data_IF_438418795933
#
_entry.id   IF_438418795933
#
_cell.length_a   1.000
_cell.length_b   1.000
_cell.length_c   1.000
_cell.angle_alpha   90.00
_cell.angle_beta   90.00
_cell.angle_gamma   90.00
#
_symmetry.space_group_name_H-M   'P 1'
#
loop_
_entity.id
_entity.type
_entity.pdbx_description
1 polymer ?
#
# COMPACT_ATOMS: atom_id res chain seq x y z
N UNK A 1 8.62 -15.87 2.13
CA UNK A 1 9.55 -15.14 0.67
C UNK A 1 10.66 -15.35 1.00
N UNK A 2 11.67 -15.47 0.25
CA UNK A 2 13.60 -16.01 0.37
C UNK A 2 13.87 -14.51 -0.13
N UNK A 3 15.45 -14.65 0.14
CA UNK A 3 15.68 -13.80 0.24
C UNK A 3 16.26 -13.03 -1.29
N UNK A 4 15.65 -11.98 -1.51
CA UNK A 4 16.06 -11.31 -2.61
C UNK A 4 14.35 -11.85 -3.58
N UNK A 5 13.29 -12.05 -2.83
CA UNK A 5 12.05 -12.20 -3.55
C UNK A 5 10.97 -10.64 -3.09
N UNK A 6 10.31 -10.43 -3.99
CA UNK A 6 9.55 -9.38 -3.73
C UNK A 6 7.98 -9.67 -3.12
N UNK A 7 7.53 -8.46 -2.25
CA UNK A 7 6.33 -8.81 -1.83
C UNK A 7 5.34 -8.15 -2.90
N UNK A 8 3.99 -9.24 -2.25
CA UNK A 8 2.63 -9.05 -3.86
C UNK A 8 2.31 -7.13 -3.39
N UNK A 9 3.03 -6.38 -2.61
CA UNK A 9 2.46 -4.99 -2.41
C UNK A 9 3.86 -4.53 -3.60
N UNK A 10 4.46 -4.79 -4.08
CA UNK A 10 5.43 -4.43 -4.93
C UNK A 10 5.15 -4.81 -6.53
N UNK A 11 4.86 -6.36 -6.68
CA UNK A 11 4.55 -6.96 -7.48
C UNK A 11 3.60 -5.87 -8.21
N UNK A 12 2.18 -5.35 -7.27
CA UNK A 12 1.11 -4.38 -7.70
C UNK A 12 1.81 -3.03 -8.34
N UNK A 13 2.61 -2.71 -7.70
CA UNK A 13 3.48 -1.13 -7.92
C UNK A 13 3.67 -1.86 -9.73
N UNK A 14 4.63 -3.21 -9.94
CA UNK A 14 5.19 -3.41 -10.66
C UNK A 14 4.49 -3.75 -12.09
N UNK A 15 3.33 -4.38 -11.63
CA UNK A 15 1.94 -4.47 -12.75
C UNK A 15 1.58 -2.93 -13.54
N UNK A 16 1.21 -1.69 -12.67
CA UNK A 16 1.32 -0.77 -13.24
C UNK A 16 2.19 -0.13 -13.88
N UNK A 17 3.34 -0.14 -13.18
CA UNK A 17 4.77 0.45 -13.90
C UNK A 17 5.05 -0.28 -15.37
N UNK A 18 4.59 -1.37 -15.35
CA UNK A 18 4.57 -2.32 -16.92
C UNK A 18 3.02 -1.72 -17.93
N UNK A 19 2.19 -1.50 -17.18
CA UNK A 19 0.62 -1.32 -17.85
C UNK A 19 0.96 0.10 -18.32
N UNK A 20 1.85 1.12 -17.40
CA UNK A 20 2.67 2.47 -18.37
C UNK A 20 3.27 2.59 -19.09
N UNK A 21 4.53 1.53 -19.30
CA UNK A 21 5.66 1.45 -20.41
C UNK A 21 5.15 1.01 -21.92
N UNK A 22 3.63 0.26 -21.93
CA UNK A 22 2.90 -0.39 -22.55
C UNK A 22 1.48 0.62 -23.05
N UNK A 23 1.27 1.83 -22.42
CA UNK A 23 0.56 2.53 -23.35
C UNK A 23 0.78 4.16 -22.73
N UNK A 24 0.48 4.67 -23.80
CA UNK A 24 0.60 6.00 -23.54
C UNK A 24 -0.93 6.66 -23.41
N UNK A 25 -2.13 6.38 -23.56
CA UNK A 25 -3.53 6.71 -23.51
C UNK A 25 -3.64 6.25 -22.20
N UNK A 26 -4.47 7.07 -21.60
CA UNK A 26 -4.54 7.55 -20.34
C UNK A 26 -6.05 6.80 -19.95
N UNK A 27 -6.94 6.83 -21.13
CA UNK A 27 -8.03 6.18 -20.67
C UNK A 27 -8.36 4.56 -21.12
N UNK A 28 -7.05 4.01 -21.83
CA UNK A 28 -6.74 2.65 -21.78
C UNK A 28 -5.79 2.53 -20.21
N UNK A 29 -5.22 3.21 -19.87
CA UNK A 29 -4.34 2.75 -18.47
C UNK A 29 -5.47 2.08 -17.41
N UNK A 30 -6.69 2.38 -17.14
CA UNK A 30 -7.60 1.42 -16.06
C UNK A 30 -7.69 -0.05 -17.01
N UNK A 31 -8.24 0.21 -18.14
CA UNK A 31 -8.31 -1.18 -18.84
C UNK A 31 -7.28 -2.14 -18.92
N UNK A 32 -6.06 -1.70 -18.96
CA UNK A 32 -4.94 -2.64 -19.42
C UNK A 32 -4.47 -3.27 -17.95
N UNK A 33 -4.48 -2.38 -17.04
CA UNK A 33 -4.09 -2.41 -15.79
C UNK A 33 -5.01 -3.52 -15.13
N UNK A 34 -6.28 -3.38 -15.22
CA UNK A 34 -7.18 -4.58 -14.65
C UNK A 34 -6.83 -5.71 -15.72
N UNK A 35 -6.90 -5.66 -16.90
CA UNK A 35 -6.24 -7.33 -17.26
C UNK A 35 -4.80 -7.40 -16.97
N UNK A 36 -4.07 -6.72 -17.13
CA UNK A 36 -2.95 -6.95 -16.08
C UNK A 36 -2.61 -7.63 -14.77
N UNK A 37 -3.61 -7.17 -13.95
CA UNK A 37 -4.32 -7.49 -12.61
C UNK A 37 -4.48 -9.15 -12.60
N UNK A 38 -5.33 -9.13 -13.59
CA UNK A 38 -5.79 -10.59 -13.95
C UNK A 38 -4.80 -11.46 -14.27
N UNK A 39 -3.94 -11.32 -14.87
CA UNK A 39 -2.78 -11.97 -15.57
C UNK A 39 -1.55 -12.14 -14.52
N UNK A 40 -1.21 -11.47 -14.32
CA UNK A 40 -0.21 -11.75 -12.98
C UNK A 40 -0.66 -12.02 -11.46
N UNK A 41 -1.96 -12.09 -11.13
CA UNK A 41 -2.62 -12.31 -9.90
C UNK A 41 -3.82 -13.59 -10.10
N UNK A 42 -4.39 -13.65 -11.20
CA UNK A 42 -5.28 -14.60 -11.47
C UNK A 42 -4.78 -16.08 -11.73
N UNK A 43 -6.04 -17.20 -12.33
CA UNK A 43 -5.52 -18.26 -12.28
C UNK A 43 -4.62 -18.92 -13.06
N UNK A 44 -3.90 -19.73 -13.06
CA UNK A 44 -2.70 -19.96 -13.92
C UNK A 44 -1.12 -19.20 -13.02
N UNK A 45 -1.66 -18.46 -11.93
CA UNK A 45 -0.20 -17.34 -11.82
C UNK A 45 0.51 -18.10 -10.24
N UNK A 46 1.56 -17.80 -10.34
CA UNK A 46 1.96 -18.09 -8.54
C UNK A 46 1.32 -18.15 -7.62
N UNK A 47 0.39 -16.85 -7.60
CA UNK A 47 -0.22 -16.45 -6.73
C UNK A 47 -1.37 -17.00 -6.80
N UNK A 48 -2.14 -17.77 -7.24
CA UNK A 48 -3.18 -18.53 -7.77
C UNK A 48 -2.87 -19.94 -7.21
N UNK A 49 -1.79 -20.26 -7.89
CA UNK A 49 -1.18 -21.93 -7.15
C UNK A 49 -1.26 -21.71 -5.59
N UNK A 50 -0.86 -20.88 -4.91
CA UNK A 50 -0.44 -20.45 -3.48
C UNK A 50 -1.97 -20.91 -3.02
N UNK A 51 -2.56 -19.70 -3.52
CA UNK A 51 -4.22 -19.53 -2.69
C UNK A 51 -5.06 -21.06 -2.61
N UNK A 52 -4.69 -21.81 -3.75
CA UNK A 52 -5.42 -23.26 -4.30
C UNK A 52 -4.88 -24.27 -3.33
N UNK A 53 -3.76 -24.24 -2.98
CA UNK A 53 -2.54 -25.03 -1.76
C UNK A 53 -3.72 -24.37 -0.52
N UNK A 54 -3.92 -23.34 0.13
CA UNK A 54 -3.80 -22.56 1.03
C UNK A 54 -5.35 -23.38 1.19
N UNK A 55 -6.12 -22.97 0.38
CA UNK A 55 -7.77 -23.75 0.51
C UNK A 55 -7.57 -25.52 1.01
N UNK A 56 -7.18 -26.15 -0.16
CA UNK A 56 -6.87 -27.34 0.44
C UNK A 56 -6.42 -27.83 1.74
N UNK A 57 -5.47 -26.87 2.65
CA UNK A 57 -4.88 -27.20 3.87
C UNK A 57 -5.32 -26.40 4.66
N UNK A 58 -6.70 -25.79 4.66
CA UNK A 58 -7.08 -25.04 5.78
C UNK A 58 -7.28 -26.00 7.32
N UNK A 59 -6.62 -27.59 7.24
CA UNK A 59 -7.24 -27.77 8.46
C UNK A 59 -5.53 -28.15 9.09
N UNK A 60 -4.51 -27.35 8.58
CA UNK A 60 -3.14 -27.82 9.00
C UNK A 60 -2.72 -26.13 10.24
N UNK A 61 -2.51 -26.63 10.95
CA UNK A 61 -1.82 -25.63 12.32
C UNK A 61 -0.69 -24.73 11.25
N UNK A 62 -0.64 -23.06 11.95
CA UNK A 62 -0.07 -22.51 11.28
C UNK A 62 1.38 -22.46 11.46
N UNK A 63 2.03 -23.63 11.53
CA UNK A 63 3.39 -24.04 12.07
C UNK A 63 4.15 -24.07 10.60
N UNK A 64 3.24 -24.57 9.55
CA UNK A 64 3.68 -24.72 8.26
C UNK A 64 4.00 -23.53 8.03
N UNK A 65 5.16 -23.01 7.31
CA UNK A 65 5.73 -21.79 6.54
C UNK A 65 5.12 -21.86 5.22
N UNK A 66 4.10 -21.40 4.86
CA UNK A 66 3.69 -21.56 3.27
C UNK A 66 4.51 -21.17 2.18
N UNK A 67 5.49 -21.87 1.06
CA UNK A 67 6.35 -21.46 0.27
C UNK A 67 5.62 -20.53 -0.54
N UNK A 68 6.26 -19.57 -1.11
CA UNK A 68 5.44 -18.61 -2.39
C UNK A 68 4.64 -17.52 -1.92
N UNK A 69 4.58 -16.33 -3.07
CA UNK A 69 3.76 -14.91 -2.79
C UNK A 69 2.23 -15.41 -2.29
N UNK A 70 2.22 -14.37 -1.42
CA UNK A 70 0.73 -14.25 -0.91
C UNK A 70 0.09 -13.26 -1.41
N UNK A 71 -1.05 -13.37 -2.13
CA UNK A 71 -2.25 -13.05 -2.70
C UNK A 71 -3.04 -12.06 -1.65
N UNK A 72 -3.02 -10.55 -1.92
CA UNK A 72 -3.62 -9.76 -1.16
C UNK A 72 -5.48 -9.71 -1.23
N UNK A 73 -6.34 -9.89 0.22
CA UNK A 73 -7.51 -9.32 0.25
C UNK A 73 -7.93 -8.72 -0.75
N UNK A 74 -7.67 -7.80 -1.11
CA UNK A 74 -7.82 -6.73 -1.87
C UNK A 74 -7.60 -6.88 -3.45
N UNK A 75 -6.83 -7.67 -3.84
CA UNK A 75 -6.37 -8.24 -5.23
C UNK A 75 -7.66 -9.34 -5.47
N UNK A 76 -7.80 -10.16 -4.59
CA UNK A 76 -8.71 -11.45 -4.77
C UNK A 76 -10.18 -10.29 -4.70
N UNK A 77 -10.37 -10.27 -4.19
CA UNK A 77 -11.94 -9.39 -4.33
C UNK A 77 -11.57 -8.18 -5.65
N UNK A 78 -10.69 -7.45 -5.80
CA UNK A 78 -10.64 -7.00 -7.59
C UNK A 78 -10.70 -7.95 -8.51
N UNK A 79 -10.56 -8.88 -8.65
CA UNK A 79 -10.14 -10.34 -9.56
C UNK A 79 -11.48 -10.79 -9.35
N UNK A 80 -12.02 -10.96 -8.65
CA UNK A 80 -13.79 -11.33 -8.53
C UNK A 80 -14.38 -10.04 -9.23
N UNK A 81 -14.52 -8.98 -8.80
CA UNK A 81 -15.37 -8.22 -9.47
C UNK A 81 -15.25 -7.76 -10.91
N UNK A 82 -13.73 -8.22 -11.18
CA UNK A 82 -13.61 -7.65 -12.65
C UNK A 82 -14.14 -8.65 -13.56
N UNK A 83 -14.14 -10.46 -12.96
CA UNK A 83 -14.83 -11.33 -13.54
C UNK A 83 -16.73 -10.46 -13.64
N UNK A 84 -17.14 -10.54 -12.68
CA UNK A 84 -18.69 -9.94 -12.12
C UNK A 84 -18.85 -8.90 -13.32
N UNK A 85 -17.58 -7.96 -14.10
CA UNK A 85 -17.79 -6.90 -15.06
C UNK A 85 -18.16 -5.89 -14.16
N UNK A 86 -18.12 -5.70 -12.88
CA UNK A 86 -18.24 -4.29 -11.77
C UNK A 86 -17.40 -3.63 -12.46
N UNK A 87 -18.62 -2.03 -12.46
CA UNK A 87 -17.41 -1.02 -12.83
C UNK A 87 -16.62 -0.34 -12.04
N UNK A 88 -16.66 -0.48 -10.28
CA UNK A 88 -15.48 -0.21 -9.55
C UNK A 88 -15.32 -1.75 -9.02
N UNK A 89 -13.80 -1.60 -9.05
CA UNK A 89 -13.67 -3.40 -8.93
C UNK A 89 -12.18 -3.67 -7.63
N UNK A 90 -11.82 -2.31 -7.15
CA UNK A 90 -11.11 -2.41 -5.76
C UNK A 90 -12.13 -3.64 -4.67
N UNK A 91 -11.27 -3.77 -3.76
CA UNK A 91 -11.50 -4.46 -3.02
C UNK A 91 -12.10 -3.58 -1.68
N UNK A 92 -12.72 -3.73 -0.83
CA UNK A 92 -13.47 -2.78 0.41
C UNK A 92 -13.32 -3.64 1.48
N UNK A 93 -12.98 -5.07 1.68
CA UNK A 93 -12.98 -5.83 3.01
C UNK A 93 -11.77 -4.98 4.17
N UNK A 94 -10.86 -4.67 3.75
CA UNK A 94 -9.53 -4.68 4.44
C UNK A 94 -8.90 -3.14 3.74
N UNK A 95 -8.16 -2.43 4.86
CA UNK A 95 -7.63 -0.94 4.54
C UNK A 95 -6.25 -1.26 4.11
N UNK A 96 -5.83 -1.42 2.80
CA UNK A 96 -3.96 -1.75 3.04
C UNK A 96 -3.33 -0.89 1.94
N UNK A 97 -2.44 -1.10 1.54
CA UNK A 97 -1.67 -0.24 0.90
C UNK A 97 -1.53 -1.05 -0.45
N UNK A 98 -1.97 -1.86 -1.17
CA UNK A 98 -2.33 -2.36 -2.74
C UNK A 98 -2.83 -0.77 -3.49
N UNK A 99 -3.66 0.16 -3.29
CA UNK A 99 -4.25 0.92 -4.01
C UNK A 99 -3.21 2.24 -4.50
N UNK A 100 -2.35 2.10 -2.96
CA UNK A 100 -1.12 3.13 -3.06
C UNK A 100 0.20 2.70 -3.82
N UNK A 101 0.50 1.20 -3.62
CA UNK A 101 1.94 0.42 -4.84
C UNK A 101 1.25 0.83 -6.17
N UNK A 102 -0.03 0.14 -6.09
CA UNK A 102 -0.83 -0.16 -7.72
C UNK A 102 -0.39 2.07 -8.35
N UNK A 103 -0.92 2.79 -7.61
CA UNK A 103 -1.05 4.37 -7.89
C UNK A 103 0.66 4.97 -7.84
N UNK A 104 1.17 4.26 -7.11
CA UNK A 104 2.28 5.29 -7.59
C UNK A 104 3.11 5.63 -8.70
N UNK A 105 3.12 4.47 -9.61
CA UNK A 105 4.24 5.25 -10.75
C UNK A 105 3.07 6.07 -11.68
N UNK A 106 1.67 5.32 -11.28
CA UNK A 106 0.70 6.16 -12.04
C UNK A 106 0.83 8.02 -12.04
N UNK A 107 1.00 8.20 -10.40
CA UNK A 107 0.89 9.23 -10.12
C UNK A 107 1.84 10.21 -10.13
N UNK A 108 3.16 9.36 -9.96
CA UNK A 108 4.45 10.58 -10.90
C UNK A 108 4.38 10.82 -11.84
N UNK A 109 3.93 9.86 -12.82
CA UNK A 109 3.92 10.01 -14.33
C UNK A 109 3.01 10.84 -15.09
N UNK A 110 1.74 11.25 -14.36
CA UNK A 110 0.46 11.77 -14.49
C UNK A 110 0.27 13.00 -14.04
N UNK A 111 0.89 13.05 -12.42
CA UNK A 111 0.31 14.01 -11.55
C UNK A 111 -0.94 14.58 -11.70
N UNK A 112 -1.59 13.68 -11.08
CA UNK A 112 -3.18 14.26 -11.26
C UNK A 112 -3.71 13.34 -9.96
N UNK A 113 -4.69 13.96 -9.77
CA UNK A 113 -5.42 13.91 -7.72
C UNK A 113 -6.65 12.88 -8.42
N UNK A 114 -7.49 13.07 -9.48
CA UNK A 114 -8.18 13.06 -9.52
C UNK A 114 -8.23 11.55 -10.32
N UNK A 115 -7.28 11.30 -11.63
CA UNK A 115 -7.02 10.05 -11.83
C UNK A 115 -6.22 9.08 -11.05
N UNK A 116 -5.56 9.74 -9.99
CA UNK A 116 -4.94 8.76 -9.14
C UNK A 116 -5.96 7.69 -8.22
N UNK A 117 -6.50 8.64 -7.96
CA UNK A 117 -7.88 8.49 -6.62
C UNK A 117 -8.73 7.27 -7.66
N UNK A 118 -8.80 7.01 -8.64
CA UNK A 118 -9.99 6.07 -9.51
C UNK A 118 -8.65 5.02 -9.83
N UNK A 119 -7.15 4.94 -9.99
CA UNK A 119 -6.25 3.73 -9.81
C UNK A 119 -6.28 3.41 -8.74
N UNK A 120 -6.40 3.86 -7.43
CA UNK A 120 -6.06 3.43 -5.82
C UNK A 120 -7.51 2.02 -6.08
N UNK A 121 -8.53 3.44 -6.46
CA UNK A 121 -9.75 2.40 -6.15
C UNK A 121 -10.15 1.32 -6.98
N UNK A 122 -9.44 1.16 -8.16
CA UNK A 122 -9.40 0.18 -9.36
C UNK A 122 -9.06 -1.35 -8.35
N UNK A 123 -7.90 -1.22 -7.50
CA UNK A 123 -7.26 -1.93 -6.19
C UNK A 123 -8.31 -2.40 -5.35
N UNK A 124 -8.38 -1.33 -4.25
CA UNK A 124 -8.85 -0.54 -2.84
C UNK A 124 -9.86 0.42 -2.74
N UNK A 125 -10.98 -0.06 -2.97
CA UNK A 125 -12.14 1.05 -3.38
C UNK A 125 -13.00 1.27 -1.58
N UNK A 126 -11.87 1.20 -0.32
CA UNK A 126 -12.15 1.72 0.67
C UNK A 126 -11.83 2.85 1.22
N UNK A 127 -12.79 4.17 1.63
CA UNK A 127 -12.41 5.26 1.55
C UNK A 127 -11.14 5.95 2.27
N UNK A 128 -10.74 4.91 3.47
CA UNK A 128 -9.64 5.06 4.33
C UNK A 128 -8.42 4.89 3.39
N UNK A 129 -8.47 3.50 3.05
CA UNK A 129 -7.20 3.30 2.04
C UNK A 129 -6.75 4.25 0.74
N UNK A 130 -8.44 5.37 0.51
CA UNK A 130 -7.76 6.20 -0.51
C UNK A 130 -7.03 7.31 -0.15
N UNK A 131 -7.69 8.11 1.68
CA UNK A 131 -6.76 8.69 1.96
C UNK A 131 -5.31 8.78 2.50
N UNK A 132 -5.26 7.62 3.24
CA UNK A 132 -4.16 7.15 3.63
C UNK A 132 -3.15 7.03 2.13
N UNK A 133 -3.58 6.23 0.98
CA UNK A 133 -2.65 5.94 -0.42
C UNK A 133 -2.39 7.85 -0.78
N UNK A 134 -3.69 8.23 -0.78
CA UNK A 134 -3.43 9.98 -1.52
C UNK A 134 -2.22 10.61 -0.23
N UNK A 135 -2.05 10.33 0.65
CA UNK A 135 -1.71 11.50 1.48
C UNK A 135 0.13 10.87 1.79
N UNK A 136 0.07 9.68 1.90
CA UNK A 136 1.70 8.82 1.09
C UNK A 136 2.19 9.71 -0.16
N UNK A 137 1.27 9.51 -1.19
CA UNK A 137 2.00 10.17 -2.68
C UNK A 137 2.45 11.75 -1.87
N UNK A 138 1.72 12.15 -1.66
CA UNK A 138 1.45 14.08 -1.51
C UNK A 138 2.94 13.92 -0.36
N UNK A 139 3.13 13.06 0.42
CA UNK A 139 4.09 13.52 1.40
C UNK A 139 5.51 12.88 0.90
N UNK A 140 5.40 12.32 -0.08
CA UNK A 140 6.63 11.84 -1.05
C UNK A 140 7.22 13.16 -2.43
N UNK A 141 5.98 13.23 -2.87
CA UNK A 141 5.85 14.19 -3.61
C UNK A 141 6.27 15.59 -3.38
N UNK A 142 6.26 15.97 -1.89
CA UNK A 142 6.69 16.77 -0.92
C UNK A 142 8.31 16.78 -1.25
N UNK A 143 8.78 15.94 -0.44
CA UNK A 143 9.98 14.70 -0.37
C UNK A 143 10.85 15.08 -1.80
N UNK A 144 10.23 14.84 -2.66
CA UNK A 144 10.89 14.34 -4.41
C UNK A 144 11.53 16.35 -4.62
N UNK A 145 10.47 16.87 -4.30
CA UNK A 145 10.72 18.18 -4.42
C UNK A 145 11.93 19.09 -3.41
N UNK A 146 11.95 18.46 -2.96
CA UNK A 146 13.45 18.49 -2.07
C UNK A 146 13.09 19.36 -0.32
N UNK A 147 11.45 18.77 -0.44
CA UNK A 147 11.14 18.87 0.84
C UNK A 147 12.14 18.33 2.06
N UNK A 148 12.64 19.41 3.23
CA UNK A 148 13.84 18.79 4.14
C UNK A 148 12.45 18.34 5.35
N UNK A 149 11.41 18.83 5.45
CA UNK A 149 10.33 18.17 6.58
C UNK A 149 8.45 18.16 5.68
N UNK A 150 8.70 17.03 4.92
CA UNK A 150 7.50 16.34 4.38
C UNK A 150 6.37 16.50 5.17
N UNK A 151 6.18 15.77 6.26
CA UNK A 151 5.41 15.07 6.85
C UNK A 151 4.69 16.68 7.45
N UNK A 152 5.61 17.34 8.29
CA UNK A 152 4.95 18.79 8.54
C UNK A 152 4.42 19.86 7.40
N UNK A 153 5.01 19.81 6.68
CA UNK A 153 4.65 21.29 5.67
C UNK A 153 2.93 20.12 4.96
N UNK A 154 2.35 18.72 4.37
CA UNK A 154 1.71 18.03 4.64
C UNK A 154 0.83 18.75 5.58
N UNK A 155 1.02 18.26 6.81
CA UNK A 155 0.28 18.84 7.63
C UNK A 155 -0.78 20.10 7.44
N UNK A 156 0.91 21.10 7.63
CA UNK A 156 0.29 22.41 7.17
C UNK A 156 -1.04 22.79 6.39
N UNK A 157 -0.28 22.52 4.62
CA UNK A 157 -1.22 22.58 3.83
C UNK A 157 -2.38 21.99 3.94
N UNK A 158 -2.91 20.80 4.78
CA UNK A 158 -3.80 19.78 4.84
C UNK A 158 -4.44 20.22 5.91
N UNK A 159 -3.94 21.14 7.19
CA UNK A 159 -4.83 21.09 8.49
C UNK A 159 -6.54 21.23 8.69
N UNK A 160 -7.19 22.30 7.39
CA UNK A 160 -8.11 22.38 7.22
C UNK A 160 -9.01 21.71 5.78
N UNK A 161 -8.18 20.67 5.31
CA UNK A 161 -8.72 19.96 4.35
C UNK A 161 -9.48 18.43 5.13
N UNK A 162 -10.95 18.39 5.33
CA UNK A 162 -11.77 17.35 5.77
C UNK A 162 -11.44 16.14 5.14
N UNK A 163 -11.07 16.33 4.02
CA UNK A 163 -10.64 14.79 3.03
C UNK A 163 -9.39 13.90 3.43
N UNK A 164 -8.47 14.67 4.70
CA UNK A 164 -7.14 14.10 5.34
C UNK A 164 -7.71 13.93 6.89
N UNK A 165 -8.65 14.59 7.12
CA UNK A 165 -8.60 14.80 8.59
C UNK A 165 -8.07 13.38 9.92
N UNK A 166 -9.12 12.29 9.15
CA UNK A 166 -8.16 10.85 9.71
C UNK A 166 -6.91 10.59 9.92
N UNK A 167 -6.17 11.14 8.74
CA UNK A 167 -4.57 10.90 8.69
C UNK A 167 -3.93 11.42 9.40
N UNK A 168 -5.10 13.48 9.47
CA UNK A 168 -3.70 14.72 10.18
C UNK A 168 -4.42 14.16 11.61
N UNK A 169 -4.73 13.74 12.05
CA UNK A 169 -5.42 13.07 13.29
C UNK A 169 -4.53 11.84 14.19
N UNK A 170 -3.90 10.82 12.72
CA UNK A 170 -3.31 10.14 13.05
C UNK A 170 -1.45 10.49 13.01
N UNK A 171 -1.23 11.44 12.30
CA UNK A 171 -0.04 11.57 12.28
C UNK A 171 0.52 12.58 13.60
N UNK A 172 -0.87 13.37 13.82
CA UNK A 172 -0.90 13.90 15.15
C UNK A 172 -0.50 12.96 16.70
N UNK A 173 -1.00 11.90 16.58
CA UNK A 173 -1.29 10.87 17.53
C UNK A 173 0.28 9.81 17.33
N UNK A 174 0.66 10.43 16.33
CA UNK A 174 2.42 9.79 16.39
C UNK A 174 3.13 10.43 16.69
N UNK A 175 3.22 12.24 16.23
CA UNK A 175 4.01 13.02 16.85
C UNK A 175 3.56 13.30 18.53
N UNK A 176 2.44 13.06 19.24
CA UNK A 176 2.63 13.04 20.41
C UNK A 176 3.26 11.83 21.37
N UNK A 177 3.67 10.74 20.53
CA UNK A 177 4.93 9.72 21.27
C UNK A 177 5.96 9.68 20.49
N UNK A 178 6.54 10.19 19.76
CA UNK A 178 7.66 10.79 18.81
C UNK A 178 9.14 9.84 19.70
N UNK A 179 9.11 10.01 21.06
CA UNK A 179 10.26 9.96 21.68
C UNK A 179 10.24 8.78 22.35
N UNK A 180 9.08 7.75 21.84
CA UNK A 180 8.71 6.65 22.35
C UNK A 180 10.17 5.20 21.31
N UNK A 181 10.47 4.44 22.03
CA UNK A 181 10.92 3.55 20.94
C UNK A 181 10.02 2.96 19.98
N UNK A 182 10.57 2.91 18.61
CA UNK A 182 10.01 2.47 17.52
C UNK A 182 8.80 0.99 18.05
N UNK A 183 9.81 -0.44 18.05
CA UNK A 183 8.57 -1.30 18.48
C UNK A 183 7.41 -0.90 19.67
N UNK A 184 7.93 0.01 20.52
CA UNK A 184 5.99 0.29 20.89
C UNK A 184 5.49 0.99 20.40
N UNK A 185 5.51 1.83 19.57
CA UNK A 185 4.87 2.48 18.40
C UNK A 185 4.18 1.62 17.36
N UNK A 186 4.33 0.66 17.27
CA UNK A 186 4.04 -0.44 16.10
C UNK A 186 3.13 -1.25 16.97
N UNK A 187 3.79 -1.16 18.24
CA UNK A 187 2.92 -2.08 18.87
C UNK A 187 1.21 -1.22 19.33
N UNK A 188 1.79 -0.30 19.71
CA UNK A 188 0.43 0.24 20.31
C UNK A 188 -0.22 0.64 18.93
N UNK A 189 -0.43 0.66 17.57
CA UNK A 189 -0.82 1.62 16.06
C UNK A 189 -1.20 -0.22 15.67
N UNK A 190 -0.58 -0.88 15.83
CA UNK A 190 -1.07 -2.32 15.76
C UNK A 190 0.10 -2.90 14.27
N UNK A 191 0.29 -3.91 14.79
CA UNK A 191 1.31 -4.88 13.60
C UNK A 191 0.95 -5.26 12.14
N UNK A 192 -0.46 -5.67 12.44
CA UNK A 192 -0.98 -5.65 10.92
C UNK A 192 -0.92 -5.03 9.59
N UNK A 193 -0.98 -5.29 8.69
CA UNK A 193 -0.91 -4.87 7.43
C UNK A 193 -1.76 -3.64 6.89
N UNK A 194 -2.79 -3.25 7.87
CA UNK A 194 -3.85 -2.50 7.88
C UNK A 194 -3.59 -1.04 8.19
N UNK A 195 -4.17 -0.17 7.57
CA UNK A 195 -4.57 1.35 7.94
C UNK A 195 -4.91 1.22 9.31
N UNK A 196 -4.78 2.17 10.25
CA UNK A 196 -3.60 3.19 10.03
C UNK A 196 -2.19 2.42 10.66
N UNK A 197 -2.67 0.99 10.86
CA UNK A 197 -1.30 1.17 12.13
C UNK A 197 -0.15 0.80 11.17
N UNK A 198 0.12 0.57 10.17
CA UNK A 198 1.02 1.10 9.28
C UNK A 198 1.56 2.19 8.60
N UNK A 199 0.58 3.06 8.20
CA UNK A 199 1.18 4.33 7.87
C UNK A 199 1.95 4.69 9.24
N UNK A 200 1.32 5.23 10.63
CA UNK A 200 1.64 5.33 11.61
C UNK A 200 2.85 4.54 12.41
N UNK A 201 3.13 3.58 12.08
CA UNK A 201 4.69 2.95 11.75
C UNK A 201 5.35 3.41 10.83
N UNK A 202 5.14 3.46 10.01
CA UNK A 202 6.21 4.10 8.97
C UNK A 202 6.16 5.82 9.13
N UNK A 203 5.56 6.98 9.53
CA UNK A 203 5.43 7.73 9.79
C UNK A 203 6.25 8.28 11.14
N UNK A 204 6.19 7.37 11.76
CA UNK A 204 7.08 7.42 13.03
C UNK A 204 8.70 7.09 12.48
N UNK A 205 9.01 5.97 11.93
CA UNK A 205 10.41 5.32 11.51
C UNK A 205 10.74 6.82 10.40
N UNK A 206 10.04 8.10 10.02
CA UNK A 206 10.53 8.83 8.90
C UNK A 206 11.09 9.78 9.91
N UNK A 207 9.95 10.39 10.57
CA UNK A 207 10.49 11.57 11.69
C UNK A 207 11.43 11.19 12.75
N UNK A 208 11.85 9.95 12.87
CA UNK A 208 12.50 9.97 14.28
C UNK A 208 14.01 9.48 13.66
N UNK A 209 13.84 9.15 12.11
CA UNK A 209 15.35 8.46 11.61
C UNK A 209 16.33 9.63 11.30
N UNK A 210 17.57 9.34 11.29
CA UNK A 210 18.56 10.39 10.29
C UNK A 210 18.83 9.81 9.11
N UNK A 211 18.38 8.86 9.12
CA UNK A 211 18.45 8.82 6.99
C UNK A 211 17.61 7.29 6.49
N UNK A 212 17.49 7.08 5.24
CA UNK A 212 16.77 5.90 4.85
C UNK A 212 17.11 4.56 5.59
N UNK A 213 18.10 4.17 5.74
CA UNK A 213 18.94 3.03 6.56
C UNK A 213 18.28 2.85 7.85
N UNK A 214 18.41 3.93 8.40
CA UNK A 214 18.22 3.49 10.11
C UNK A 214 16.77 3.61 9.52
N UNK A 215 16.01 4.26 9.24
CA UNK A 215 14.08 3.93 9.10
C UNK A 215 13.79 3.02 8.43
N UNK A 216 14.79 1.95 7.78
CA UNK A 216 14.86 0.89 7.01
C UNK A 216 14.56 -0.24 8.59
N UNK A 217 15.53 -0.16 8.72
CA UNK A 217 16.19 -1.07 9.99
C UNK A 217 15.68 -0.76 11.37
N UNK A 218 15.01 0.39 11.56
CA UNK A 218 14.09 0.47 12.58
C UNK A 218 12.56 -0.62 12.09
N UNK A 219 11.56 -0.23 11.04
CA UNK A 219 10.98 -0.96 10.91
C UNK A 219 10.81 -2.46 10.48
N UNK A 220 12.11 -3.09 10.31
CA UNK A 220 12.43 -4.15 10.37
C UNK A 220 12.63 -4.74 11.56
N UNK A 221 13.10 -4.26 12.62
CA UNK A 221 13.02 -4.76 14.07
C UNK A 221 11.78 -4.83 14.87
N UNK A 222 10.96 -3.84 14.57
CA UNK A 222 10.10 -3.51 15.03
C UNK A 222 8.92 -5.41 15.33
N UNK A 223 9.06 -5.82 13.97
CA UNK A 223 8.37 -6.97 13.13
C UNK A 223 6.94 -6.73 13.11
N UNK A 224 6.19 -7.61 12.62
CA UNK A 224 4.96 -7.75 12.20
C UNK A 224 5.00 -7.64 10.62
N UNK A 225 3.95 -6.59 10.01
CA UNK A 225 3.66 -6.56 8.60
C UNK A 225 4.89 -5.32 7.68
N UNK A 226 6.29 -6.02 7.94
CA UNK A 226 6.87 -5.09 7.92
C UNK A 226 6.91 -4.47 5.80
N UNK A 227 6.48 -5.00 4.97
CA UNK A 227 6.60 -4.87 3.90
C UNK A 227 5.56 -3.93 3.66
N UNK A 228 4.16 -3.85 4.24
CA UNK A 228 3.04 -2.45 4.50
C UNK A 228 3.64 -1.44 5.44
N UNK A 229 4.88 -1.17 5.95
CA UNK A 229 5.13 -0.29 6.46
C UNK A 229 6.28 0.66 5.38
N UNK A 230 7.36 -0.56 5.20
CA UNK A 230 8.50 -0.02 4.06
C UNK A 230 8.15 0.41 2.67
N UNK A 231 6.84 0.31 2.26
CA UNK A 231 6.30 0.26 1.35
C UNK A 231 6.07 2.15 1.47
N UNK A 232 6.14 2.82 2.09
CA UNK A 232 6.15 4.31 2.32
C UNK A 232 7.82 4.73 2.44
#
# INVERSE_FOLDING_TARGET
IKTGEVSGYNDVGQVMFKTLANTVNQKEVIKLFKKNIVKNFGPGSKYWKNLSLRKKYKKIKWKTAMKGPWIHQNILETIKNIKLKKTITGGTKVNESDGYCASLPFYFSHNSDQKTKKIIRTVANGKISEQFAMAKLKIIDLADKGDKDPVNTFLRKNIKNKYFNNVIENIKKVKKIKSKPHNFVVKKFGKACSYPGTFNGAIHAIITSKSFKTAVIKTIKAGGCNCSRANF
#
